data_IF_663642718611
#
_entry.id   IF_663642718611
#
_cell.length_a   1.000
_cell.length_b   1.000
_cell.length_c   1.000
_cell.angle_alpha   90.00
_cell.angle_beta   90.00
_cell.angle_gamma   90.00
#
_symmetry.space_group_name_H-M   'P 1'
#
loop_
_entity.id
_entity.type
_entity.pdbx_description
1 polymer ?
#
# COMPACT_ATOMS: atom_id res chain seq x y z
N UNK A 1 -26.73 1.94 14.52
CA UNK A 1 -25.75 2.81 13.54
C UNK A 1 -26.66 4.25 13.35
N UNK A 2 -27.63 4.69 13.05
CA UNK A 2 -28.24 5.75 13.28
C UNK A 2 -27.53 6.61 14.58
N UNK A 3 -27.69 5.59 16.13
CA UNK A 3 -27.34 7.02 17.23
C UNK A 3 -25.79 6.86 17.52
N UNK A 4 -25.10 5.94 16.66
CA UNK A 4 -23.38 6.69 17.16
C UNK A 4 -23.23 7.90 16.45
N UNK A 5 -23.34 7.95 14.61
CA UNK A 5 -23.66 9.31 14.08
C UNK A 5 -24.36 10.57 14.52
N UNK A 6 -25.28 10.07 15.42
CA UNK A 6 -26.15 11.43 16.00
C UNK A 6 -25.05 11.91 17.33
N UNK A 7 -24.61 10.94 17.67
CA UNK A 7 -23.67 11.53 18.91
C UNK A 7 -22.70 11.62 18.44
N UNK A 8 -21.37 11.41 17.53
CA UNK A 8 -20.42 11.96 16.79
C UNK A 8 -20.96 13.49 16.24
N UNK A 9 -22.13 13.51 15.83
CA UNK A 9 -22.70 15.01 15.40
C UNK A 9 -23.02 15.76 16.53
N UNK A 10 -23.46 15.58 17.85
CA UNK A 10 -23.54 16.55 18.60
C UNK A 10 -22.23 17.00 19.62
N UNK A 11 -21.43 15.81 19.70
CA UNK A 11 -19.69 16.06 20.31
C UNK A 11 -19.06 17.06 18.57
N UNK A 12 -19.75 17.04 17.65
CA UNK A 12 -18.87 18.28 16.80
C UNK A 12 -19.26 19.46 16.80
N UNK A 13 -20.84 19.71 17.33
CA UNK A 13 -21.55 21.10 17.60
C UNK A 13 -20.78 21.87 19.10
N UNK A 14 -19.88 21.19 19.62
CA UNK A 14 -19.95 22.04 20.77
C UNK A 14 -18.55 22.92 20.70
N UNK A 15 -18.89 24.07 20.50
CA UNK A 15 -17.95 25.08 20.21
C UNK A 15 -16.83 25.32 21.23
N UNK A 16 -17.11 24.96 22.40
CA UNK A 16 -16.18 24.64 23.89
C UNK A 16 -14.85 24.23 23.66
N UNK A 17 -14.52 22.72 22.71
CA UNK A 17 -13.52 22.15 22.38
C UNK A 17 -13.06 22.66 21.13
N UNK A 18 -11.80 23.25 21.78
CA UNK A 18 -10.53 23.60 20.49
C UNK A 18 -9.91 22.94 20.26
N UNK A 19 -10.71 22.27 18.95
CA UNK A 19 -10.41 21.08 18.28
C UNK A 19 -9.74 22.12 16.75
N UNK A 20 -8.26 22.01 16.65
CA UNK A 20 -7.66 22.62 15.40
C UNK A 20 -7.52 21.20 14.61
N UNK A 21 -7.71 19.87 15.53
CA UNK A 21 -7.40 18.86 14.47
C UNK A 21 -8.34 17.94 13.76
N UNK A 22 -9.64 18.67 13.58
CA UNK A 22 -9.90 18.12 12.87
C UNK A 22 -11.15 18.68 11.68
N UNK A 23 -10.18 19.67 11.27
CA UNK A 23 -10.51 20.69 10.07
C UNK A 23 -10.52 20.18 8.73
N UNK A 24 -9.57 18.64 8.72
CA UNK A 24 -9.26 17.96 7.47
C UNK A 24 -10.15 17.17 7.00
N UNK A 25 -10.86 16.30 8.26
CA UNK A 25 -11.77 15.33 7.73
C UNK A 25 -13.78 16.28 7.73
N UNK A 26 -13.68 17.71 8.37
CA UNK A 26 -14.64 18.49 8.08
C UNK A 26 -15.05 19.20 6.64
N UNK A 27 -13.50 19.30 5.63
CA UNK A 27 -13.88 19.79 4.80
C UNK A 27 -13.80 18.75 3.73
N UNK A 28 -13.56 17.76 3.80
CA UNK A 28 -13.61 16.29 3.11
C UNK A 28 -15.19 15.81 2.79
N UNK A 29 -15.17 15.82 1.29
CA UNK A 29 -16.93 15.25 0.96
C UNK A 29 -16.71 13.85 1.59
N UNK A 30 -18.11 13.46 1.84
CA UNK A 30 -18.18 11.86 2.56
C UNK A 30 -18.16 10.83 1.08
N UNK A 31 -18.56 11.55 -0.01
CA UNK A 31 -18.08 10.41 -1.11
C UNK A 31 -16.11 10.13 -1.35
N UNK A 32 -15.69 11.21 -0.83
CA UNK A 32 -13.71 10.71 -0.78
C UNK A 32 -13.96 10.01 0.46
N UNK A 33 -14.29 10.09 1.82
CA UNK A 33 -14.27 9.40 2.71
C UNK A 33 -14.38 7.90 2.49
N UNK A 34 -15.66 7.52 1.97
CA UNK A 34 -16.21 6.58 1.74
C UNK A 34 -15.20 5.51 1.08
N UNK A 35 -14.74 6.38 -0.40
CA UNK A 35 -13.97 5.72 -1.41
C UNK A 35 -13.12 5.30 -0.96
N UNK A 36 -11.80 6.11 0.35
CA UNK A 36 -11.07 6.07 0.61
C UNK A 36 -11.40 4.36 1.53
N UNK A 37 -11.92 5.18 2.37
CA UNK A 37 -12.23 3.53 3.66
C UNK A 37 -12.56 2.54 2.79
N UNK A 38 -13.39 2.24 1.57
CA UNK A 38 -13.63 1.23 0.81
C UNK A 38 -12.45 0.51 -0.02
N UNK A 39 -11.82 1.62 -0.22
CA UNK A 39 -10.66 0.97 -1.54
C UNK A 39 -9.36 0.24 0.12
N UNK A 40 -8.98 0.68 0.96
CA UNK A 40 -8.07 0.52 1.87
C UNK A 40 -8.76 -1.05 2.78
N UNK A 41 -9.89 -1.29 2.74
CA UNK A 41 -10.41 -2.29 3.35
C UNK A 41 -10.38 -3.70 2.06
N UNK A 42 -10.66 -3.04 0.98
CA UNK A 42 -10.32 -3.55 -0.36
C UNK A 42 -8.81 -4.52 -0.14
N UNK A 43 -7.92 -3.61 -0.19
CA UNK A 43 -6.60 -3.97 -0.22
C UNK A 43 -6.25 -4.85 0.97
N UNK A 44 -7.17 -4.49 1.92
CA UNK A 44 -6.09 -5.68 3.32
C UNK A 44 -7.23 -6.77 3.09
N UNK A 45 -8.50 -6.69 2.17
CA UNK A 45 -9.02 -7.88 1.81
C UNK A 45 -8.34 -8.59 1.08
N UNK A 46 -8.50 -8.27 0.22
CA UNK A 46 -6.65 -9.27 -0.77
C UNK A 46 -5.58 -9.59 -0.15
N UNK A 47 -4.77 -8.67 0.37
CA UNK A 47 -3.61 -9.28 1.37
C UNK A 47 -4.23 -10.60 1.78
N UNK A 48 -5.44 -10.52 2.86
CA UNK A 48 -5.87 -12.11 3.68
C UNK A 48 -6.42 -12.61 2.32
N UNK A 49 -6.94 -12.29 1.34
CA UNK A 49 -6.48 -13.54 0.46
C UNK A 49 -5.68 -13.93 -0.09
N UNK A 50 -4.48 -13.38 -0.73
CA UNK A 50 -3.50 -13.08 -1.35
C UNK A 50 -2.47 -14.64 -0.03
N UNK A 51 -2.82 -14.16 0.89
CA UNK A 51 -2.55 -15.05 2.09
C UNK A 51 -2.84 -16.59 1.74
N UNK A 52 -4.18 -16.41 2.04
CA UNK A 52 -4.94 -17.96 1.96
C UNK A 52 -4.34 -18.67 0.74
N UNK A 53 -4.80 -17.95 -0.61
CA UNK A 53 -4.17 -18.88 -2.09
C UNK A 53 -2.88 -18.98 -2.17
N UNK A 54 -2.03 -18.57 -1.40
CA UNK A 54 -0.46 -18.70 -1.22
C UNK A 54 0.27 -19.64 -0.41
N UNK A 55 -0.88 -20.54 0.11
CA UNK A 55 -0.88 -21.49 1.45
C UNK A 55 -1.04 -22.95 0.80
N UNK A 56 -1.17 -23.12 -0.49
CA UNK A 56 -0.96 -24.24 -1.93
C UNK A 56 -0.71 -26.06 -0.69
N UNK A 57 0.12 -26.70 -1.03
CA UNK A 57 -0.40 -27.93 -0.95
C UNK A 57 0.26 -27.83 1.04
N UNK A 58 -0.41 -27.08 2.07
CA UNK A 58 -0.46 -27.10 3.46
C UNK A 58 -1.86 -27.66 3.82
N UNK A 59 -1.39 -28.44 5.20
CA UNK A 59 -2.58 -28.98 5.92
C UNK A 59 -4.05 -28.14 5.51
N UNK A 60 -4.96 -28.27 5.20
CA UNK A 60 -6.45 -27.29 5.70
C UNK A 60 -6.33 -26.75 6.99
N UNK A 61 -6.24 -27.36 7.94
CA UNK A 61 -5.81 -26.44 9.26
C UNK A 61 -4.69 -25.46 9.53
N UNK A 62 -3.75 -25.63 8.94
CA UNK A 62 -2.42 -25.04 9.00
C UNK A 62 -2.97 -23.54 7.71
N UNK A 63 -3.41 -23.64 7.06
CA UNK A 63 -3.89 -22.94 6.06
C UNK A 63 -4.83 -21.67 6.45
N UNK A 64 -5.69 -22.71 6.84
CA UNK A 64 -6.67 -21.76 8.28
C UNK A 64 -6.23 -20.78 9.21
N UNK A 65 -5.32 -21.05 10.13
CA UNK A 65 -4.51 -21.16 10.92
C UNK A 65 -3.82 -19.10 10.22
N UNK A 66 -3.14 -19.74 9.36
CA UNK A 66 -1.94 -18.67 8.47
C UNK A 66 -3.25 -17.69 7.88
N UNK A 67 -4.19 -17.67 7.53
CA UNK A 67 -5.47 -16.87 7.12
C UNK A 67 -5.93 -16.16 8.64
N UNK A 68 -6.48 -16.78 9.02
CA UNK A 68 -6.87 -16.19 10.45
C UNK A 68 -5.48 -15.34 11.24
N UNK A 69 -4.63 -15.66 11.55
CA UNK A 69 -3.43 -14.68 11.62
C UNK A 69 -3.40 -13.37 10.93
N UNK A 70 -3.15 -13.65 9.57
CA UNK A 70 -3.22 -12.70 9.09
C UNK A 70 -4.32 -11.21 8.92
N UNK A 71 -5.63 -12.27 8.96
CA UNK A 71 -6.16 -11.10 9.02
C UNK A 71 -6.43 -10.79 10.67
N UNK A 72 -6.20 -11.29 11.52
CA UNK A 72 -6.39 -10.57 12.72
C UNK A 72 -5.21 -9.54 13.11
N UNK A 73 -3.95 -9.72 12.58
CA UNK A 73 -2.74 -8.79 12.24
C UNK A 73 -3.05 -7.67 11.83
N UNK A 74 -3.90 -7.69 10.31
CA UNK A 74 -4.67 -6.45 9.58
C UNK A 74 -5.17 -6.28 10.27
N UNK A 75 -6.01 -6.57 10.76
CA UNK A 75 -7.49 -5.72 11.65
C UNK A 75 -7.10 -4.83 12.32
N UNK A 76 -6.01 -5.33 13.25
CA UNK A 76 -5.53 -4.96 14.45
C UNK A 76 -4.59 -3.63 14.01
N UNK A 77 -3.98 -3.72 12.55
CA UNK A 77 -2.99 -2.75 12.39
C UNK A 77 -4.23 -1.73 11.36
N UNK A 78 -4.64 -1.82 10.80
CA UNK A 78 -5.97 -0.62 10.83
C UNK A 78 -6.84 -0.38 11.49
N UNK A 79 -6.99 -0.61 12.84
CA UNK A 79 -7.59 -0.22 13.99
C UNK A 79 -6.53 0.80 14.80
N UNK A 80 -5.16 -0.10 14.93
CA UNK A 80 -4.39 1.04 15.66
C UNK A 80 -4.04 1.98 15.02
N UNK A 81 -3.84 1.99 13.75
CA UNK A 81 -3.21 3.48 13.32
C UNK A 81 -4.89 4.37 13.04
N UNK A 82 -6.17 3.93 12.97
CA UNK A 82 -7.01 4.27 12.47
C UNK A 82 -7.16 5.57 14.31
N UNK A 83 -6.92 4.46 14.99
CA UNK A 83 -7.94 5.24 16.51
C UNK A 83 -6.23 6.15 16.82
N UNK A 84 -5.01 6.12 16.76
CA UNK A 84 -3.69 6.92 16.79
C UNK A 84 -4.21 7.81 16.01
N UNK A 85 -4.60 8.09 15.03
CA UNK A 85 -5.02 9.06 14.09
C UNK A 85 -6.27 9.53 14.36
N UNK A 86 -7.02 9.16 14.86
CA UNK A 86 -8.25 10.20 15.47
C UNK A 86 -8.25 10.26 16.81
N UNK A 87 -6.98 10.16 17.65
CA UNK A 87 -6.97 10.46 18.75
C UNK A 87 -6.27 11.64 19.08
N UNK A 88 -5.87 12.18 17.31
CA UNK A 88 -4.56 13.64 17.51
C UNK A 88 -3.66 13.35 17.78
N UNK A 89 -2.76 12.13 18.37
CA UNK A 89 -1.95 11.70 18.53
C UNK A 89 -0.70 11.55 17.80
N UNK A 90 -0.48 12.01 16.25
CA UNK A 90 0.01 12.03 15.55
C UNK A 90 0.35 13.59 14.98
N UNK A 91 1.52 13.48 14.92
CA UNK A 91 2.18 15.06 14.48
C UNK A 91 2.91 15.22 14.05
N UNK A 92 3.53 15.93 12.87
CA UNK A 92 5.27 16.09 12.48
C UNK A 92 5.92 16.91 13.63
N UNK A 93 4.96 18.03 14.02
CA UNK A 93 6.24 18.87 15.32
C UNK A 93 6.07 18.68 16.26
N UNK A 94 5.58 17.06 16.70
CA UNK A 94 6.02 16.61 18.17
C UNK A 94 7.72 16.37 17.78
N UNK A 95 8.32 16.16 19.26
CA UNK A 95 9.38 15.84 19.37
C UNK A 95 9.03 14.03 20.16
N UNK A 96 9.44 13.25 19.69
CA UNK A 96 9.65 12.78 18.33
C UNK A 96 8.58 12.72 17.50
N UNK A 97 8.57 13.06 16.05
CA UNK A 97 7.35 13.17 15.19
C UNK A 97 6.69 12.34 15.44
N UNK A 98 5.62 11.83 16.11
CA UNK A 98 4.90 10.67 16.07
C UNK A 98 4.09 10.28 14.59
N UNK A 99 3.56 11.45 13.53
CA UNK A 99 3.47 10.66 12.65
C UNK A 99 4.36 10.23 11.52
N UNK A 100 5.59 11.00 11.62
CA UNK A 100 6.92 10.82 10.55
C UNK A 100 7.22 9.29 11.88
N UNK A 101 7.38 9.02 12.65
CA UNK A 101 7.40 7.00 13.59
C UNK A 101 6.67 6.51 12.93
N UNK A 102 5.21 6.62 12.93
CA UNK A 102 4.15 5.95 12.41
C UNK A 102 5.02 5.45 10.69
N UNK A 103 5.06 6.77 9.68
CA UNK A 103 5.35 5.99 8.80
C UNK A 103 6.44 4.63 8.16
N UNK A 104 7.82 5.61 9.17
CA UNK A 104 8.44 4.39 9.63
C UNK A 104 8.71 3.21 9.46
N UNK A 105 7.68 3.02 10.90
CA UNK A 105 6.86 1.61 11.09
C UNK A 105 6.73 1.21 10.01
N UNK A 106 5.74 1.66 9.66
CA UNK A 106 4.92 1.27 8.13
C UNK A 106 5.52 0.73 6.81
N UNK A 107 6.99 1.60 6.47
CA UNK A 107 7.94 1.05 5.39
C UNK A 107 8.73 -0.23 6.10
N UNK A 108 9.25 -0.20 6.96
CA UNK A 108 9.60 -0.80 8.20
C UNK A 108 9.23 -2.43 8.14
N UNK A 109 7.60 -2.53 8.38
CA UNK A 109 6.56 -3.53 8.14
C UNK A 109 6.20 -3.64 6.94
N UNK A 110 6.74 -3.01 5.92
CA UNK A 110 6.61 -2.80 4.89
C UNK A 110 7.79 -4.30 4.18
N UNK A 111 9.25 -3.60 4.16
CA UNK A 111 10.25 -4.58 3.87
C UNK A 111 10.46 -5.89 5.00
N UNK A 112 10.36 -5.66 6.11
CA UNK A 112 9.90 -7.15 6.74
C UNK A 112 9.06 -8.56 6.27
N UNK A 113 7.58 -7.86 5.76
CA UNK A 113 6.67 -8.70 5.15
C UNK A 113 7.10 -9.32 3.97
N UNK A 114 7.40 -8.06 2.96
CA UNK A 114 7.93 -8.45 1.57
C UNK A 114 9.26 -9.46 1.52
N UNK A 115 9.88 -8.96 2.48
CA UNK A 115 11.46 -9.98 2.72
C UNK A 115 10.90 -11.34 3.04
N UNK A 116 10.33 -11.33 4.08
CA UNK A 116 9.91 -12.91 5.20
C UNK A 116 9.93 -13.88 4.51
N UNK A 117 9.18 -15.17 5.18
CA UNK A 117 8.80 -16.51 4.49
C UNK A 117 7.50 -16.21 4.22
N UNK A 118 6.74 -15.49 4.65
CA UNK A 118 5.69 -15.30 4.10
C UNK A 118 5.80 -14.50 3.17
N UNK A 119 6.48 -13.35 2.41
CA UNK A 119 6.82 -12.59 1.45
C UNK A 119 7.03 -13.67 0.42
N UNK A 120 7.96 -14.66 0.91
CA UNK A 120 8.46 -15.58 -0.03
C UNK A 120 7.43 -16.68 -0.89
N UNK A 121 6.27 -16.96 0.08
CA UNK A 121 5.23 -17.70 -0.60
C UNK A 121 4.40 -17.06 -1.09
N UNK A 122 3.99 -15.65 -1.33
CA UNK A 122 3.31 -15.29 -1.99
C UNK A 122 4.06 -15.00 -3.18
N UNK A 123 5.20 -14.85 -3.36
CA UNK A 123 5.80 -14.85 -4.58
C UNK A 123 5.71 -16.15 -5.29
N UNK A 124 6.19 -17.64 -5.26
CA UNK A 124 5.43 -18.66 -5.07
C UNK A 124 4.24 -19.18 -5.76
N UNK A 125 3.15 -18.81 -4.59
CA UNK A 125 1.87 -19.14 -4.39
C UNK A 125 1.03 -18.16 -5.32
N UNK A 126 1.12 -17.15 -6.28
CA UNK A 126 0.64 -15.94 -6.38
C UNK A 126 0.95 -16.26 -7.94
N UNK A 127 0.00 -15.88 -9.17
CA UNK A 127 0.71 -15.29 -10.31
C UNK A 127 1.19 -14.66 -10.46
N UNK A 128 2.14 -14.29 -11.55
CA UNK A 128 2.93 -13.31 -11.85
C UNK A 128 1.79 -11.82 -11.93
N UNK A 129 1.12 -12.87 -12.99
CA UNK A 129 0.06 -11.68 -13.48
C UNK A 129 -0.67 -11.03 -12.09
N UNK A 130 -1.32 -11.57 -11.55
CA UNK A 130 -2.06 -11.64 -10.28
C UNK A 130 -1.13 -10.63 -9.24
N UNK A 131 0.21 -10.60 -8.94
CA UNK A 131 0.65 -9.26 -8.71
C UNK A 131 0.97 -8.26 -8.99
N UNK A 132 1.04 -8.84 -10.42
CA UNK A 132 1.09 -6.85 -11.09
C UNK A 132 -0.37 -6.88 -10.83
N UNK A 133 -1.33 -6.98 -11.26
CA UNK A 133 -2.65 -6.57 -11.16
C UNK A 133 -3.44 -6.25 -9.77
N UNK A 134 -3.08 -6.89 -8.78
CA UNK A 134 -3.18 -6.21 -7.48
C UNK A 134 -2.49 -4.60 -7.23
N UNK A 135 -1.53 -4.10 -8.00
CA UNK A 135 -1.19 -2.90 -8.28
C UNK A 135 -2.36 -2.32 -9.12
N UNK A 136 -2.76 -2.20 -9.68
CA UNK A 136 -4.34 -1.61 -10.28
C UNK A 136 -4.73 -0.51 -9.31
N UNK A 137 -4.50 -1.12 -8.46
CA UNK A 137 -5.32 0.13 -6.42
C UNK A 137 -4.84 1.25 -6.67
N UNK A 138 -4.05 1.48 -7.07
CA UNK A 138 -2.70 2.83 -7.26
C UNK A 138 -3.82 3.99 -8.43
N UNK A 139 -4.54 3.50 -9.36
CA UNK A 139 -5.36 4.31 -10.30
C UNK A 139 -6.41 4.93 -9.69
N UNK A 140 -7.47 4.25 -9.09
CA UNK A 140 -8.29 4.55 -8.22
C UNK A 140 -7.93 5.67 -6.99
N UNK A 141 -6.86 5.15 -6.52
CA UNK A 141 -6.41 5.86 -5.27
C UNK A 141 -5.72 7.26 -5.69
N UNK A 142 -4.97 7.40 -6.81
CA UNK A 142 -4.59 8.56 -7.42
C UNK A 142 -6.00 9.72 -7.76
N UNK A 143 -6.84 9.21 -8.16
CA UNK A 143 -8.21 9.76 -8.26
C UNK A 143 -8.38 10.17 -7.24
N UNK A 144 -8.24 9.74 -6.26
CA UNK A 144 -9.01 10.08 -4.97
C UNK A 144 -7.74 11.28 -4.42
N UNK A 145 -6.88 11.01 -4.39
CA UNK A 145 -5.77 12.17 -4.21
C UNK A 145 -6.22 12.98 -5.13
N UNK A 146 -6.28 13.30 -6.17
CA UNK A 146 -6.63 14.12 -7.03
C UNK A 146 -7.85 15.15 -6.19
N UNK A 147 -8.81 14.26 -5.73
CA UNK A 147 -9.99 14.82 -5.31
C UNK A 147 -9.80 15.92 -4.06
N UNK A 148 -8.83 14.76 -3.04
CA UNK A 148 -8.37 15.45 -1.84
C UNK A 148 -7.69 16.75 -2.25
N UNK A 149 -6.64 16.89 -3.19
CA UNK A 149 -5.98 18.36 -3.73
C UNK A 149 -7.25 19.64 -4.14
N UNK A 150 -8.10 18.66 -5.13
CA UNK A 150 -9.59 19.72 -5.49
C UNK A 150 -10.64 20.26 -4.22
N UNK A 151 -10.44 19.46 -3.36
CA UNK A 151 -11.14 19.74 -1.97
C UNK A 151 -10.38 20.43 -0.74
N UNK A 152 -8.58 21.07 -1.38
CA UNK A 152 -7.97 21.86 -0.29
C UNK A 152 -7.42 21.14 0.72
N UNK A 153 -7.53 19.39 0.94
CA UNK A 153 -6.82 18.34 1.74
C UNK A 153 -5.37 18.34 1.82
N UNK A 154 -5.33 18.47 0.47
CA UNK A 154 -3.31 17.96 -0.20
C UNK A 154 -2.18 18.49 -1.00
N UNK A 155 -1.68 19.34 -1.03
CA UNK A 155 -0.77 20.25 -1.61
C UNK A 155 -0.78 19.32 -2.99
N UNK A 156 -0.70 20.55 -4.33
CA UNK A 156 -0.94 20.22 -5.61
C UNK A 156 0.18 19.26 -6.14
N UNK A 157 1.24 18.95 -5.70
CA UNK A 157 3.05 18.68 -5.76
C UNK A 157 2.46 16.73 -5.49
N UNK A 158 1.47 16.56 -4.75
CA UNK A 158 1.19 15.11 -4.53
C UNK A 158 0.11 14.68 -5.66
N UNK A 159 -0.71 15.32 -6.28
CA UNK A 159 -1.71 14.72 -7.46
C UNK A 159 -0.86 14.28 -8.62
N UNK A 160 -1.28 13.79 -9.29
CA UNK A 160 -1.04 13.72 -10.53
C UNK A 160 -1.05 15.35 -11.86
N UNK A 161 -1.81 16.13 -10.97
CA UNK A 161 -1.68 17.35 -11.70
C UNK A 161 -0.45 18.00 -11.06
N UNK A 162 0.68 17.77 -10.24
CA UNK A 162 1.83 17.91 -9.79
C UNK A 162 3.11 17.16 -10.27
N UNK A 163 3.24 16.35 -9.41
CA UNK A 163 5.05 15.63 -9.76
C UNK A 163 4.52 14.57 -9.15
N UNK A 164 3.28 14.07 -9.30
CA UNK A 164 2.72 12.71 -8.55
C UNK A 164 2.45 11.33 -10.09
N UNK A 165 3.13 11.15 -10.45
CA UNK A 165 3.49 10.36 -11.59
C UNK A 165 2.47 8.77 -11.61
N UNK A 166 2.30 8.46 -10.40
CA UNK A 166 1.70 6.95 -9.69
C UNK A 166 0.71 6.17 -10.37
N UNK A 167 -0.10 7.38 -10.77
CA UNK A 167 -1.17 6.91 -11.71
C UNK A 167 -0.91 5.95 -13.11
N UNK A 168 0.23 6.69 -13.42
CA UNK A 168 0.88 5.23 -14.47
C UNK A 168 1.09 4.25 -14.33
N UNK A 169 1.75 4.01 -12.55
CA UNK A 169 2.09 2.34 -12.35
C UNK A 169 0.59 1.81 -12.72
N UNK A 170 -0.44 2.52 -11.63
CA UNK A 170 -2.00 1.44 -11.64
C UNK A 170 -2.44 1.14 -12.86
N UNK A 171 -2.46 2.49 -13.55
CA UNK A 171 -2.83 2.25 -14.90
C UNK A 171 -2.11 1.43 -16.16
N UNK A 172 -1.08 0.94 -15.90
CA UNK A 172 -0.44 0.24 -16.67
C UNK A 172 -0.07 -1.14 -15.99
N UNK A 173 -0.47 -1.13 -15.07
CA UNK A 173 -0.47 -2.46 -13.97
C UNK A 173 -1.74 -3.18 -14.34
N UNK A 174 -2.66 -2.87 -14.84
CA UNK A 174 -4.19 -3.32 -15.91
C UNK A 174 -3.33 -4.40 -17.13
N UNK A 175 -2.59 -3.19 -17.85
CA UNK A 175 -2.37 -3.45 -19.24
C UNK A 175 -0.90 -4.68 -19.21
N UNK A 176 -0.35 -4.92 -18.50
CA UNK A 176 0.87 -5.36 -17.90
C UNK A 176 0.27 -6.98 -17.22
N UNK A 177 -0.18 -6.68 -16.38
CA UNK A 177 -0.98 -7.93 -15.85
C UNK A 177 -1.77 -8.71 -17.09
N UNK A 178 -2.67 -8.71 -17.70
CA UNK A 178 -3.22 -9.02 -18.91
C UNK A 178 -2.55 -9.51 -19.97
N UNK A 179 -1.13 -9.22 -20.07
CA UNK A 179 -0.26 -9.27 -21.42
C UNK A 179 0.27 -10.35 -20.58
N UNK A 180 1.01 -10.14 -19.27
CA UNK A 180 1.70 -11.47 -18.93
C UNK A 180 0.89 -12.55 -18.66
N UNK A 181 -0.69 -12.68 -18.68
CA UNK A 181 -1.69 -13.59 -18.52
C UNK A 181 -1.75 -14.38 -19.50
N UNK A 182 -1.55 -13.82 -21.05
CA UNK A 182 -1.05 -14.24 -22.05
C UNK A 182 -0.04 -14.60 -22.65
N UNK A 183 1.32 -14.24 -22.03
CA UNK A 183 2.51 -14.70 -22.40
C UNK A 183 3.03 -14.73 -21.01
N UNK A 184 3.18 -15.56 -20.15
CA UNK A 184 3.88 -15.91 -18.91
C UNK A 184 5.72 -15.79 -19.42
N UNK A 185 6.09 -16.11 -20.21
CA UNK A 185 7.23 -16.16 -20.71
C UNK A 185 7.87 -14.28 -20.85
N UNK A 186 7.21 -13.32 -20.98
CA UNK A 186 7.82 -12.29 -20.83
C UNK A 186 7.99 -11.32 -19.64
N UNK A 187 8.90 -12.10 -18.98
CA UNK A 187 9.38 -12.01 -17.96
C UNK A 187 10.43 -10.44 -17.64
N UNK A 188 10.70 -10.56 -19.11
CA UNK A 188 11.36 -8.97 -19.18
C UNK A 188 10.70 -8.12 -19.01
N UNK A 189 9.26 -7.77 -19.53
CA UNK A 189 8.35 -6.51 -19.58
C UNK A 189 7.98 -6.11 -18.03
N UNK A 190 7.66 -7.78 -17.41
CA UNK A 190 7.25 -7.43 -15.50
C UNK A 190 8.62 -6.52 -14.77
N UNK A 191 9.62 -7.01 -14.65
CA UNK A 191 10.83 -6.80 -14.82
C UNK A 191 10.90 -5.06 -15.19
N UNK A 192 10.85 -4.61 -16.29
CA UNK A 192 11.40 -3.09 -16.46
C UNK A 192 9.85 -2.56 -15.58
N UNK A 193 8.50 -3.06 -16.10
CA UNK A 193 7.60 -2.66 -15.26
C UNK A 193 7.81 -1.68 -13.80
N UNK A 194 8.42 -3.63 -13.28
CA UNK A 194 8.74 -2.88 -11.74
C UNK A 194 9.53 -2.35 -10.93
N UNK A 195 10.36 -2.55 -11.83
CA UNK A 195 11.55 -1.26 -11.36
C UNK A 195 10.80 0.28 -11.98
N UNK A 196 10.19 0.47 -13.15
CA UNK A 196 9.99 1.77 -13.43
C UNK A 196 8.60 2.12 -12.39
N UNK A 197 7.90 1.13 -11.37
CA UNK A 197 7.21 1.54 -10.55
C UNK A 197 7.68 1.68 -9.18
N UNK A 198 8.71 1.18 -9.02
CA UNK A 198 9.39 1.37 -7.60
C UNK A 198 9.81 2.75 -7.98
N UNK A 199 10.97 3.09 -8.75
CA UNK A 199 11.06 4.72 -8.90
C UNK A 199 9.95 5.81 -9.03
N UNK A 200 8.54 5.22 -9.42
CA UNK A 200 7.71 6.35 -9.36
C UNK A 200 6.73 6.15 -8.27
N UNK A 201 7.09 4.86 -7.09
CA UNK A 201 7.00 5.02 -5.54
C UNK A 201 7.61 5.79 -5.22
N UNK A 202 8.83 5.83 -5.24
CA UNK A 202 10.24 6.58 -4.29
C UNK A 202 9.93 7.87 -4.72
N UNK A 203 9.40 8.69 -5.84
CA UNK A 203 8.88 10.24 -6.43
C UNK A 203 8.61 10.06 -5.12
N UNK A 204 6.61 9.95 -5.57
CA UNK A 204 5.91 10.58 -4.66
C UNK A 204 6.16 10.33 -2.95
N UNK A 205 7.12 9.30 -2.77
CA UNK A 205 7.09 9.27 -1.27
C UNK A 205 8.27 10.12 -0.83
N UNK A 206 9.19 10.66 -1.71
CA UNK A 206 10.34 12.30 -1.71
C UNK A 206 9.42 13.27 -1.53
N UNK A 207 8.63 13.73 -2.46
CA UNK A 207 7.52 14.52 -2.65
C UNK A 207 6.61 14.26 -1.51
N UNK A 208 6.23 13.23 -0.89
CA UNK A 208 5.13 13.30 0.25
C UNK A 208 6.13 13.95 1.58
N UNK A 209 7.37 13.40 1.68
CA UNK A 209 7.95 13.55 3.22
C UNK A 209 8.22 15.37 2.91
N UNK A 210 8.95 15.87 1.78
CA UNK A 210 9.23 16.73 1.33
C UNK A 210 8.40 17.78 0.92
N UNK A 211 7.44 17.54 1.28
CA UNK A 211 5.80 18.68 1.95
C UNK A 211 5.17 17.98 3.46
N UNK A 212 5.92 17.77 3.76
CA UNK A 212 5.63 18.13 5.65
C UNK A 212 5.76 18.78 6.07
N UNK A 213 5.15 19.24 6.94
CA UNK A 213 5.81 20.58 7.97
C UNK A 213 6.95 20.23 8.84
N UNK A 214 8.20 19.86 8.29
CA UNK A 214 9.40 19.42 9.16
C UNK A 214 10.45 20.42 8.44
N UNK A 215 11.88 20.41 9.39
CA UNK A 215 12.66 20.60 8.46
C UNK A 215 13.45 20.97 7.54
N UNK A 216 13.08 19.66 7.29
CA UNK A 216 13.35 19.22 5.42
C UNK A 216 12.48 19.42 4.50
N UNK A 217 11.57 20.47 4.68
CA UNK A 217 10.41 20.63 4.15
C UNK A 217 10.63 21.70 3.16
N UNK A 218 10.69 21.21 1.53
CA UNK A 218 11.13 21.81 0.42
C UNK A 218 10.19 22.43 -0.51
N UNK A 219 8.73 21.64 -0.27
CA UNK A 219 7.63 22.41 -0.93
C UNK A 219 6.75 23.09 -0.03
N UNK A 220 6.62 24.31 -0.37
CA UNK A 220 6.00 25.71 0.78
C UNK A 220 4.34 25.92 0.74
N UNK A 221 3.90 25.05 -1.13
CA UNK A 221 2.56 25.20 -1.37
C UNK A 221 1.93 25.07 0.06
N UNK A 222 0.51 25.62 0.04
CA UNK A 222 -0.29 25.02 1.14
C UNK A 222 -1.28 24.66 0.68
N UNK A 223 -2.25 23.41 1.58
CA UNK A 223 -1.48 23.22 2.73
C UNK A 223 -0.48 22.07 2.47
N UNK A 224 -0.05 21.80 3.87
CA UNK A 224 0.94 20.85 3.88
C UNK A 224 0.41 19.91 4.10
N UNK A 225 1.56 18.80 3.71
CA UNK A 225 1.37 17.13 3.94
C UNK A 225 0.98 16.83 5.29
N UNK A 226 -0.12 17.36 6.28
CA UNK A 226 -0.60 16.92 7.96
C UNK A 226 -1.58 16.20 7.80
N UNK A 227 -2.61 16.15 6.65
CA UNK A 227 -3.75 15.52 7.03
C UNK A 227 -3.89 13.81 6.72
N UNK A 228 -2.37 13.23 6.12
CA UNK A 228 -2.45 12.20 6.95
C UNK A 228 -1.94 11.60 8.16
N UNK A 229 -1.45 12.42 8.32
CA UNK A 229 -1.72 12.67 10.30
C UNK A 229 -3.38 11.92 10.86
N UNK A 230 -4.28 12.30 10.15
CA UNK A 230 -4.99 11.88 10.39
C UNK A 230 -6.56 11.16 10.22
N UNK A 231 -7.56 10.91 10.58
CA UNK A 231 -8.28 9.65 10.58
C UNK A 231 -9.08 10.37 8.64
N UNK A 232 -9.53 9.63 8.30
CA UNK A 232 -9.19 8.02 8.02
C UNK A 232 -8.00 8.08 7.29
N UNK A 233 -7.16 9.05 6.19
CA UNK A 233 -5.72 9.55 5.61
C UNK A 233 -4.87 8.90 6.36
N UNK A 234 -4.67 8.53 7.66
CA UNK A 234 -3.42 8.02 8.09
C UNK A 234 -3.10 6.39 7.20
N UNK A 235 -4.03 5.71 6.74
CA UNK A 235 -4.13 4.80 5.98
C UNK A 235 -3.35 5.16 4.60
N UNK A 236 -3.19 6.34 4.01
CA UNK A 236 -2.14 6.61 3.11
C UNK A 236 -0.78 5.77 3.04
N UNK A 237 -0.30 6.34 4.44
CA UNK A 237 1.13 5.75 4.46
C UNK A 237 1.08 4.75 4.97
N UNK A 238 0.20 4.17 5.52
CA UNK A 238 0.16 2.94 7.08
C UNK A 238 -0.75 1.26 5.96
N UNK A 239 -1.04 1.63 4.70
CA UNK A 239 -1.88 0.56 4.03
C UNK A 239 -1.45 0.77 2.81
N UNK A 240 -1.40 1.70 1.95
CA UNK A 240 -1.48 1.80 0.39
C UNK A 240 -0.14 2.17 0.26
N UNK A 241 0.76 2.60 1.06
CA UNK A 241 1.83 2.55 0.48
C UNK A 241 2.83 0.99 1.53
N UNK A 242 2.20 1.05 2.47
CA UNK A 242 2.72 -0.53 2.52
C UNK A 242 2.70 -1.41 1.65
N UNK A 243 0.95 -1.81 0.86
CA UNK A 243 0.82 -2.37 0.18
C UNK A 243 1.58 -2.51 -1.15
N UNK A 244 1.91 -1.48 -1.25
CA UNK A 244 2.91 -0.95 -3.15
C UNK A 244 4.38 -1.17 -2.89
N UNK A 245 4.69 -1.10 -1.96
CA UNK A 245 6.09 -1.71 -1.16
C UNK A 245 6.50 -2.90 -1.45
N UNK A 246 5.14 -4.01 -0.51
CA UNK A 246 5.15 -5.57 -0.42
C UNK A 246 5.24 -6.16 -1.63
N UNK A 247 3.83 -5.08 -2.35
CA UNK A 247 4.06 -5.73 -4.06
C UNK A 247 5.18 -5.51 -4.88
N UNK A 248 5.72 -4.73 -4.79
CA UNK A 248 6.79 -4.51 -5.75
C UNK A 248 8.37 -5.25 -5.02
N UNK A 249 8.18 -5.95 -3.08
CA UNK A 249 9.21 -6.78 -3.02
C UNK A 249 8.78 -8.05 -3.61
N UNK A 250 7.74 -8.70 -3.43
CA UNK A 250 6.82 -9.98 -3.71
C UNK A 250 7.09 -10.03 -5.13
N UNK A 251 7.05 -9.34 -5.94
CA UNK A 251 6.77 -9.21 -7.47
C UNK A 251 8.49 -9.14 -8.04
N UNK A 252 9.82 -8.79 -7.34
CA UNK A 252 10.88 -8.61 -7.54
C UNK A 252 11.81 -10.44 -7.32
N UNK A 253 10.71 -10.82 -6.23
CA UNK A 253 11.78 -11.95 -5.68
C UNK A 253 10.55 -13.08 -6.93
N UNK A 254 10.02 -13.00 -7.17
CA UNK A 254 9.00 -14.17 -8.01
C UNK A 254 10.01 -13.93 -9.42
N UNK A 255 9.78 -12.58 -9.89
CA UNK A 255 10.89 -12.66 -11.22
C UNK A 255 12.41 -13.36 -10.83
N UNK A 256 13.25 -13.09 -9.71
CA UNK A 256 14.20 -13.86 -9.43
C UNK A 256 14.21 -15.43 -8.92
N UNK A 257 13.42 -15.75 -8.63
CA UNK A 257 12.74 -17.21 -8.66
C UNK A 257 12.79 -17.93 -10.39
N UNK A 258 11.97 -17.02 -11.10
CA UNK A 258 11.72 -17.88 -12.21
C UNK A 258 12.81 -17.57 -13.07
N UNK A 259 13.85 -16.58 -13.41
CA UNK A 259 15.13 -16.18 -13.60
C UNK A 259 16.26 -17.65 -13.55
N UNK A 260 16.23 -17.77 -12.37
CA UNK A 260 16.72 -19.18 -11.47
C UNK A 260 16.44 -20.58 -11.74
N UNK A 261 15.15 -20.96 -11.98
CA UNK A 261 14.47 -21.82 -12.52
C UNK A 261 14.93 -21.82 -13.96
N UNK A 262 15.14 -21.35 -15.02
CA UNK A 262 15.19 -20.92 -16.55
C UNK A 262 16.60 -21.25 -16.49
N UNK A 263 18.18 -21.06 -15.51
CA UNK A 263 19.05 -20.90 -15.77
C UNK A 263 19.57 -22.70 -15.01
N UNK A 264 18.55 -23.05 -14.52
CA UNK A 264 19.03 -24.67 -14.25
C UNK A 264 18.04 -25.66 -15.00
N UNK A 265 17.39 -25.32 -15.69
CA UNK A 265 17.03 -26.40 -16.94
C UNK A 265 17.77 -26.83 -17.70
N UNK A 266 18.49 -25.91 -18.42
CA UNK A 266 19.76 -26.92 -19.39
C UNK A 266 20.39 -27.29 -18.85
N UNK A 267 21.47 -26.86 -17.43
CA UNK A 267 21.93 -28.05 -16.82
C UNK A 267 21.73 -29.49 -16.23
N UNK A 268 20.23 -29.32 -16.01
CA UNK A 268 19.78 -30.53 -15.25
C UNK A 268 19.59 -31.56 -16.83
N UNK A 269 19.16 -31.23 -17.92
CA UNK A 269 19.36 -31.69 -19.05
C UNK A 269 20.99 -32.16 -19.77
N UNK A 270 21.81 -31.61 -19.39
CA UNK A 270 22.83 -32.01 -19.90
C UNK A 270 23.85 -32.90 -18.72
N UNK A 271 23.46 -33.43 -17.94
CA UNK A 271 23.91 -34.05 -16.46
C UNK A 271 23.88 -35.70 -17.48
N UNK A 272 25.16 -35.97 -17.10
CA UNK A 272 25.05 -37.32 -18.25
C UNK A 272 24.05 -38.79 -17.11
N UNK A 273 23.39 -39.37 -17.22
CA UNK A 273 22.66 -39.98 -16.91
C UNK A 273 23.49 -41.28 -16.23
N UNK A 274 24.06 -40.94 -14.98
CA UNK A 274 25.33 -42.03 -14.16
C UNK A 274 24.49 -43.12 -13.59
N UNK A 275 23.36 -43.74 -14.63
CA UNK A 275 22.94 -45.01 -13.78
C UNK A 275 22.55 -45.84 -14.41
N UNK A 276 23.56 -46.47 -15.20
CA UNK A 276 23.51 -47.60 -16.11
C UNK A 276 25.16 -48.49 -16.42
N UNK A 277 25.65 -48.71 -15.17
CA UNK A 277 26.96 -50.02 -15.39
C UNK A 277 26.58 -50.68 -14.10
#
# INVERSE_FOLDING_TARGET
>A
MKLLICKVCTLLSDSSLNLPRLVPMVNASPGLIWSFFSLAIAIAAAFVVAVHASAGHTTCSSARRGTLLAALATATWLAVTLALAASGRLSFTSRPPTAGVLIAVGVGLAIAVGTSRLGARLATGIPLAALIGVQAFRFPLELMLHRAYREGLMPVQMSYSGFNFDILTGLSAIVVALYIARRPNAVAVARIWNAAGIVLLANILTIAVLSTPTPIRVFHNEPANEWIAHAPWVWLPAVFVVAAIVGHIVIFRRLRYESRARERAPRAAAAPSAAAS
#
